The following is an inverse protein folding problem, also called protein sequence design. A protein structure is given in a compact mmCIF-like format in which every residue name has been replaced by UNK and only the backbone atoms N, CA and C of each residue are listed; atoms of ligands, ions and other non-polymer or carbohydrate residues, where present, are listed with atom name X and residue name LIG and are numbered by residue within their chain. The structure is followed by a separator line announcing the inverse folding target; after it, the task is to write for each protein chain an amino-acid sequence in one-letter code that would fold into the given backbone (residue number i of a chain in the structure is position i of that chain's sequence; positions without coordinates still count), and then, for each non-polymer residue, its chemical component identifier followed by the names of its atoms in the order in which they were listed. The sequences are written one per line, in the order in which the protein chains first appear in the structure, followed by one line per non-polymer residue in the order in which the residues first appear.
data_IF_312601227520
#
_entry.id   IF_312601227520
#
_cell.length_a   1.000
_cell.length_b   1.000
_cell.length_c   1.000
_cell.angle_alpha   90.00
_cell.angle_beta   90.00
_cell.angle_gamma   90.00
#
_symmetry.space_group_name_H-M   'P 1'
#
loop_
_entity.id
_entity.type
_entity.pdbx_description
1 polymer ?
#
# COMPACT_ATOMS: atom_id res chain seq x y z
N UNK A 1 -48.64 7.49 0.25
CA UNK A 1 -47.16 7.59 0.60
C UNK A 1 -46.19 7.71 0.30
N UNK A 2 -45.44 8.62 -0.23
CA UNK A 2 -44.24 8.66 -1.27
C UNK A 2 -43.01 8.75 -0.18
N UNK A 3 -42.15 7.40 0.42
CA UNK A 3 -41.09 7.13 1.31
C UNK A 3 -40.33 7.76 0.45
N UNK A 4 -39.47 9.22 1.15
CA UNK A 4 -38.59 9.74 0.48
C UNK A 4 -36.86 9.12 1.14
N UNK A 5 -36.81 8.35 -0.21
CA UNK A 5 -35.23 7.40 -0.23
C UNK A 5 -34.48 8.16 0.31
N UNK A 6 -33.95 8.58 1.29
CA UNK A 6 -32.92 9.54 1.75
C UNK A 6 -31.71 9.10 0.71
N UNK A 7 -31.04 10.44 0.13
CA UNK A 7 -30.03 9.98 -0.46
C UNK A 7 -28.94 9.41 -0.23
N UNK A 8 -28.70 8.18 -0.85
CA UNK A 8 -27.33 7.71 0.32
C UNK A 8 -26.01 8.46 0.18
N UNK A 9 -25.25 8.98 0.86
CA UNK A 9 -24.19 9.28 1.38
C UNK A 9 -22.94 9.35 0.70
N UNK A 10 -22.34 10.11 0.13
CA UNK A 10 -21.32 10.04 -0.69
C UNK A 10 -20.27 9.18 0.13
N UNK A 11 -19.32 8.46 0.21
CA UNK A 11 -18.40 7.37 0.48
C UNK A 11 -17.04 8.20 -0.03
N UNK A 12 -16.11 8.53 1.27
CA UNK A 12 -14.70 8.89 0.70
C UNK A 12 -13.95 8.20 1.11
N UNK A 13 -13.42 7.66 0.24
CA UNK A 13 -11.71 6.40 1.01
C UNK A 13 -10.98 7.36 1.13
N UNK A 14 -10.24 7.17 2.08
CA UNK A 14 -8.83 7.82 2.30
C UNK A 14 -7.48 6.20 2.69
N UNK A 15 -7.16 6.21 1.25
CA UNK A 15 -5.85 5.01 0.92
C UNK A 15 -4.72 5.00 0.91
N UNK A 16 -3.77 4.60 1.81
CA UNK A 16 -2.86 4.73 2.00
C UNK A 16 -2.21 4.18 0.61
N UNK A 17 -0.99 4.17 -0.32
CA UNK A 17 -0.58 3.07 -1.30
C UNK A 17 0.05 2.57 -0.93
N UNK A 18 1.33 2.54 -0.21
CA UNK A 18 2.66 1.80 0.15
C UNK A 18 2.24 0.66 1.14
N UNK A 19 2.52 -0.32 0.32
CA UNK A 19 1.90 -1.74 1.51
C UNK A 19 0.87 -1.88 1.97
N UNK A 20 -0.37 -1.34 0.58
CA UNK A 20 -1.58 -1.11 0.85
C UNK A 20 -2.26 -1.53 -0.49
N UNK A 21 -2.05 -1.02 -1.63
CA UNK A 21 -2.58 -0.94 -2.81
C UNK A 21 -1.16 -1.15 -3.96
N UNK A 22 -0.31 -0.92 -3.68
CA UNK A 22 0.33 -1.48 -4.53
C UNK A 22 1.99 -2.53 -3.64
N UNK A 23 2.19 -3.43 -4.32
CA UNK A 23 2.81 -4.53 -3.98
C UNK A 23 4.42 -4.00 -5.00
N UNK A 24 5.01 -3.40 -4.26
CA UNK A 24 6.11 -2.67 -5.19
C UNK A 24 6.54 -1.66 -4.55
N UNK A 25 7.60 -1.25 -4.27
CA UNK A 25 8.22 0.08 -3.62
C UNK A 25 9.16 0.52 -4.51
N UNK A 26 9.16 1.73 -5.22
CA UNK A 26 10.15 2.40 -6.16
C UNK A 26 11.49 3.05 -5.19
N UNK A 27 10.94 3.39 -3.84
CA UNK A 27 11.70 4.20 -2.81
C UNK A 27 12.96 3.18 -2.49
N UNK A 28 12.61 1.86 -2.45
CA UNK A 28 13.03 1.14 -1.53
C UNK A 28 13.98 -0.13 -2.72
N UNK A 29 13.46 0.17 -3.89
CA UNK A 29 13.54 -0.49 -5.25
C UNK A 29 12.95 -2.07 -4.98
N UNK A 30 12.26 -2.41 -4.37
CA UNK A 30 11.93 -3.89 -3.94
C UNK A 30 11.21 -4.12 -4.88
N UNK A 31 11.47 -5.87 -5.69
CA UNK A 31 10.23 -6.14 -6.35
C UNK A 31 9.44 -6.99 -5.57
N UNK A 32 7.84 -7.34 -6.30
CA UNK A 32 7.02 -7.74 -5.53
C UNK A 32 7.17 -8.99 -4.62
N UNK A 33 8.50 -10.20 -4.84
CA UNK A 33 8.60 -10.98 -3.77
C UNK A 33 8.95 -10.60 -2.66
N UNK A 34 10.23 -9.61 -3.06
CA UNK A 34 10.60 -9.11 -1.70
C UNK A 34 10.19 -8.22 -1.01
N UNK A 35 9.33 -7.63 -1.34
CA UNK A 35 7.91 -6.90 -0.88
C UNK A 35 7.14 -7.40 0.21
N UNK A 36 6.60 -8.60 -0.43
CA UNK A 36 5.69 -9.12 0.18
C UNK A 36 6.58 -10.17 1.28
N UNK A 37 7.77 -10.33 1.24
CA UNK A 37 8.82 -10.81 2.57
C UNK A 37 8.76 -9.77 3.63
N UNK A 38 9.11 -8.81 3.17
CA UNK A 38 9.03 -7.65 3.99
C UNK A 38 7.76 -7.32 5.10
N UNK A 39 7.01 -7.19 3.93
CA UNK A 39 5.04 -7.22 4.38
C UNK A 39 5.14 -8.42 5.58
N UNK A 40 5.26 -9.72 5.72
CA UNK A 40 4.97 -10.49 6.10
C UNK A 40 6.21 -10.63 7.26
N UNK A 41 7.08 -10.24 7.17
CA UNK A 41 7.87 -10.09 8.77
C UNK A 41 7.57 -8.66 9.39
N UNK A 42 6.33 -7.76 9.03
CA UNK A 42 5.85 -6.73 9.95
C UNK A 42 4.73 -7.56 10.44
N UNK A 43 3.87 -8.34 10.06
CA UNK A 43 2.52 -8.62 10.72
C UNK A 43 2.96 -10.28 11.00
N UNK A 44 3.82 -10.88 11.36
CA UNK A 44 4.38 -12.09 12.28
C UNK A 44 4.77 -12.05 13.10
N UNK A 45 4.72 -12.54 14.22
CA UNK A 45 4.48 -12.27 15.72
C UNK A 45 5.45 -12.93 16.57
N UNK A 46 6.16 -12.95 17.27
CA UNK A 46 7.36 -13.17 18.30
C UNK A 46 7.64 -12.67 19.37
N UNK A 47 8.44 -13.22 20.31
CA UNK A 47 9.49 -12.62 21.18
C UNK A 47 10.95 -12.99 21.33
N UNK A 48 11.28 -12.25 21.44
CA UNK A 48 13.02 -12.59 22.14
C UNK A 48 12.82 -13.61 23.15
N UNK A 49 13.73 -14.84 22.57
CA UNK A 49 13.69 -15.66 23.87
C UNK A 49 14.46 -15.42 25.14
N UNK A 50 14.36 -16.17 25.70
CA UNK A 50 15.18 -15.33 27.20
C UNK A 50 16.60 -15.79 27.25
N UNK A 51 17.48 -14.66 26.57
CA UNK A 51 19.15 -14.75 27.20
C UNK A 51 19.35 -16.10 27.75
N UNK A 52 19.71 -16.80 27.08
CA UNK A 52 20.30 -18.25 28.59
C UNK A 52 20.86 -17.83 29.13
N UNK A 53 20.45 -17.98 30.64
CA UNK A 53 21.49 -17.93 31.61
C UNK A 53 22.34 -19.02 31.74
N UNK A 54 23.69 -18.85 30.59
CA UNK A 54 24.80 -19.35 31.00
C UNK A 54 25.21 -19.11 32.09
N UNK A 55 25.56 -19.78 33.02
CA UNK A 55 26.75 -19.76 34.37
C UNK A 55 28.34 -20.19 33.35
N UNK A 56 28.62 -19.11 33.42
CA UNK A 56 29.74 -18.90 33.01
C UNK A 56 30.29 -17.98 31.93
N UNK A 57 31.58 -16.88 32.44
CA UNK A 57 31.66 -15.77 31.37
C UNK A 57 31.64 -16.12 30.13
N UNK A 58 30.76 -15.15 29.13
CA UNK A 58 30.61 -15.18 28.05
C UNK A 58 29.08 -14.07 27.87
N UNK A 59 29.84 -13.10 27.15
CA UNK A 59 28.61 -12.10 26.57
C UNK A 59 27.18 -12.91 25.86
N UNK A 60 26.02 -13.04 26.38
CA UNK A 60 25.01 -13.75 25.94
C UNK A 60 24.66 -13.21 25.05
N UNK A 61 24.86 -14.10 23.36
CA UNK A 61 24.33 -13.20 22.40
C UNK A 61 22.76 -13.21 21.92
N UNK A 62 21.73 -12.46 21.09
CA UNK A 62 20.77 -12.59 21.19
C UNK A 62 20.20 -13.79 21.80
N UNK A 63 18.57 -14.00 22.58
CA UNK A 63 18.11 -14.95 22.88
C UNK A 63 17.51 -16.28 21.27
N UNK A 64 17.28 -16.99 21.40
CA UNK A 64 16.62 -17.66 19.97
C UNK A 64 14.90 -17.02 19.47
N UNK A 65 14.73 -16.52 18.59
CA UNK A 65 13.21 -16.11 18.29
C UNK A 65 12.30 -17.12 18.42
N UNK A 66 11.31 -16.71 19.24
CA UNK A 66 10.18 -17.67 19.64
C UNK A 66 9.14 -17.37 18.99
N UNK A 67 8.35 -18.15 18.10
CA UNK A 67 6.76 -17.50 17.58
C UNK A 67 6.03 -17.80 18.60
N UNK A 68 5.19 -16.76 18.15
CA UNK A 68 3.87 -16.41 19.41
C UNK A 68 2.71 -16.76 18.24
N UNK A 69 2.78 -17.04 17.15
CA UNK A 69 1.49 -17.90 16.17
C UNK A 69 2.41 -17.74 14.88
N UNK A 70 1.40 -18.99 14.06
CA UNK A 70 2.23 -19.57 12.98
C UNK A 70 1.57 -19.01 11.46
N UNK A 71 0.26 -17.90 12.03
CA UNK A 71 -0.29 -17.57 11.16
C UNK A 71 -0.19 -15.36 11.49
N UNK A 72 -0.46 -14.61 10.19
CA UNK A 72 0.12 -13.07 10.10
C UNK A 72 -1.10 -12.68 10.75
N UNK A 73 -0.96 -11.30 11.71
CA UNK A 73 -2.03 -10.77 11.58
C UNK A 73 -1.35 -9.29 11.65
N UNK A 74 -2.60 -8.40 11.46
CA UNK A 74 -2.10 -6.64 11.47
C UNK A 74 -2.05 -6.41 12.98
N UNK A 75 -2.56 -7.16 13.78
CA UNK A 75 -2.04 -6.63 15.28
C UNK A 75 -1.50 -7.52 15.96
N UNK A 76 -0.60 -7.31 16.64
CA UNK A 76 0.02 -8.11 17.85
C UNK A 76 -0.98 -8.99 18.58
N UNK A 77 -0.55 -10.60 18.86
CA UNK A 77 -1.81 -11.05 19.45
C UNK A 77 -2.08 -10.96 20.89
N UNK A 78 -0.65 -10.26 21.77
CA UNK A 78 -1.08 -10.18 22.80
C UNK A 78 -0.25 -9.07 23.34
N UNK A 79 0.10 -8.46 24.35
CA UNK A 79 0.98 -6.96 25.01
C UNK A 79 2.50 -8.13 25.02
N UNK A 80 3.75 -6.92 24.86
CA UNK A 80 4.70 -7.09 24.52
C UNK A 80 5.24 -8.29 23.32
N UNK A 81 4.04 -8.63 22.21
CA UNK A 81 4.87 -9.16 21.22
C UNK A 81 5.40 -8.13 20.09
N UNK A 82 6.27 -8.60 19.61
CA UNK A 82 7.50 -8.22 19.12
C UNK A 82 7.12 -8.76 17.48
N UNK A 83 6.87 -7.79 16.22
CA UNK A 83 6.86 -8.57 14.53
C UNK A 83 8.21 -8.89 14.21
N UNK A 84 8.62 -9.39 13.88
CA UNK A 84 9.82 -10.39 13.36
C UNK A 84 10.32 -8.82 12.92
N UNK A 85 10.45 -7.83 11.99
CA UNK A 85 10.57 -6.63 11.39
C UNK A 85 11.08 -5.57 12.75
N UNK A 86 10.22 -5.41 13.47
CA UNK A 86 10.78 -4.56 14.54
C UNK A 86 12.25 -5.11 15.60
N UNK A 87 12.24 -6.05 15.64
CA UNK A 87 13.02 -7.13 16.23
C UNK A 87 14.32 -7.21 15.31
N UNK A 88 14.05 -7.72 13.97
CA UNK A 88 15.30 -8.32 12.73
C UNK A 88 15.59 -7.13 12.19
N UNK A 89 14.74 -6.25 11.68
CA UNK A 89 14.80 -5.24 10.90
C UNK A 89 14.37 -5.36 9.76
N UNK A 90 14.65 -4.76 8.04
CA UNK A 90 14.01 -5.10 6.93
C UNK A 90 14.90 -6.64 6.44
N UNK A 91 14.19 -7.01 6.46
CA UNK A 91 14.41 -8.76 5.45
C UNK A 91 13.58 -9.08 4.35
N UNK A 92 14.20 -9.00 2.74
CA UNK A 92 13.80 -8.84 1.57
C UNK A 92 13.52 -10.70 1.23
N UNK A 93 14.33 -11.51 2.15
CA UNK A 93 14.31 -13.15 2.10
C UNK A 93 13.60 -13.27 3.68
N UNK A 94 13.02 -12.79 3.96
CA UNK A 94 12.63 -13.62 5.66
C UNK A 94 11.86 -14.98 4.87
N UNK A 95 11.80 -15.59 3.89
CA UNK A 95 11.18 -17.08 4.40
C UNK A 95 12.00 -17.88 3.63
N UNK A 96 13.33 -17.51 3.06
CA UNK A 96 13.88 -18.00 2.52
C UNK A 96 14.97 -19.02 3.51
N UNK A 97 15.09 -18.01 4.14
CA UNK A 97 16.38 -18.59 5.63
C UNK A 97 16.11 -18.20 7.04
N UNK A 98 16.25 -19.18 8.31
CA UNK A 98 16.02 -18.72 9.39
C UNK A 98 14.68 -18.80 10.02
N UNK A 99 14.17 -18.66 11.00
CA UNK A 99 13.08 -18.77 11.92
C UNK A 99 11.62 -18.09 10.69
N UNK A 100 11.77 -17.42 9.81
CA UNK A 100 10.65 -17.17 8.82
C UNK A 100 10.59 -17.88 8.15
N UNK A 101 11.32 -18.78 7.43
CA UNK A 101 11.17 -20.24 6.76
C UNK A 101 9.94 -20.96 6.52
N UNK A 102 8.91 -20.98 7.85
CA UNK A 102 7.79 -21.34 8.28
C UNK A 102 7.24 -20.86 7.30
N UNK A 103 6.77 -19.49 6.70
CA UNK A 103 5.98 -18.40 6.30
C UNK A 103 6.45 -18.70 4.80
N UNK A 104 7.38 -19.64 4.45
CA UNK A 104 7.62 -19.96 2.90
C UNK A 104 6.00 -20.35 1.57
N UNK A 105 5.45 -21.18 2.33
CA UNK A 105 3.92 -21.62 1.81
C UNK A 105 2.73 -20.11 1.41
N UNK A 106 3.12 -19.56 2.86
CA UNK A 106 2.21 -18.40 2.90
C UNK A 106 2.79 -17.65 1.60
N UNK A 107 3.99 -17.00 1.35
CA UNK A 107 4.64 -15.96 0.95
C UNK A 107 4.26 -16.81 -0.69
N UNK A 108 4.91 -18.26 -1.00
CA UNK A 108 4.33 -18.56 -2.00
C UNK A 108 3.16 -18.25 -2.67
N UNK A 109 2.25 -18.72 -1.55
CA UNK A 109 0.83 -18.25 -2.11
C UNK A 109 0.43 -17.19 -2.29
N UNK A 110 0.47 -16.47 -1.78
CA UNK A 110 -0.16 -14.78 -1.72
C UNK A 110 0.64 -14.93 -3.26
N UNK A 111 1.98 -14.80 -3.52
CA UNK A 111 2.72 -14.68 -4.58
C UNK A 111 2.07 -14.82 -5.86
N UNK A 112 1.34 -16.26 -5.82
CA UNK A 112 0.84 -16.13 -7.27
C UNK A 112 -0.57 -15.59 -7.45
N UNK A 113 -1.20 -15.06 -6.00
CA UNK A 113 -2.44 -14.43 -6.48
C UNK A 113 -2.05 -12.92 -7.00
N UNK A 114 -0.30 -12.51 -6.80
CA UNK A 114 0.09 -11.20 -7.24
C UNK A 114 0.02 -11.35 -9.11
N UNK A 115 0.35 -12.73 -9.65
CA UNK A 115 0.87 -12.74 -10.88
C UNK A 115 -0.41 -12.24 -11.79
N UNK A 116 0.46 -11.42 -12.84
CA UNK A 116 -0.12 -10.73 -14.26
C UNK A 116 -0.97 -12.07 -15.27
N UNK A 117 -1.90 -11.73 -14.91
CA UNK A 117 -2.79 -12.51 -15.89
C UNK A 117 -2.54 -12.55 -18.04
N UNK A 118 -2.41 -11.67 -18.01
CA UNK A 118 -2.11 -10.75 -19.57
C UNK A 118 -0.45 -11.13 -19.51
N UNK A 119 -0.95 -10.61 -21.53
CA UNK A 119 0.53 -9.84 -21.61
C UNK A 119 0.69 -8.90 -21.08
N UNK A 120 2.78 -8.75 -20.82
CA UNK A 120 3.17 -7.79 -20.55
C UNK A 120 2.22 -5.96 -20.49
N UNK A 121 2.07 -5.44 -19.38
CA UNK A 121 1.33 -4.05 -20.08
C UNK A 121 2.01 -3.29 -18.91
N UNK A 122 2.62 -1.77 -19.29
CA UNK A 122 3.16 -0.77 -18.73
C UNK A 122 3.19 -0.25 -17.23
N UNK A 123 1.86 0.00 -17.76
CA UNK A 123 1.13 0.60 -16.33
C UNK A 123 0.37 -0.50 -15.43
N UNK A 124 -0.04 -1.72 -15.41
CA UNK A 124 -0.66 -2.39 -15.15
C UNK A 124 -0.23 -3.57 -14.43
N UNK A 125 1.40 -3.83 -15.24
CA UNK A 125 2.01 -4.88 -14.74
C UNK A 125 3.48 -4.51 -14.31
N UNK A 126 4.49 -5.15 -13.41
CA UNK A 126 5.78 -4.61 -12.53
C UNK A 126 6.61 -5.97 -12.92
N UNK A 127 7.56 -6.40 -13.35
CA UNK A 127 8.73 -7.22 -13.63
C UNK A 127 8.88 -7.80 -12.54
N UNK A 128 9.03 -9.33 -12.72
CA UNK A 128 10.01 -10.01 -11.07
C UNK A 128 11.28 -10.21 -11.36
N UNK A 129 11.17 -11.64 -11.20
CA UNK A 129 12.53 -12.59 -11.75
C UNK A 129 12.43 -12.78 -13.19
N UNK A 130 13.15 -13.08 -13.75
CA UNK A 130 13.05 -13.38 -15.35
C UNK A 130 11.47 -14.65 -16.10
N UNK A 131 10.65 -13.78 -16.74
CA UNK A 131 9.87 -14.50 -17.31
C UNK A 131 8.37 -14.66 -16.29
N UNK A 132 8.46 -14.06 -15.04
CA UNK A 132 8.03 -13.49 -13.55
C UNK A 132 7.01 -11.91 -13.89
N UNK A 133 5.98 -11.67 -13.94
CA UNK A 133 5.29 -10.54 -14.13
C UNK A 133 4.21 -10.52 -13.13
N UNK A 134 3.85 -9.37 -12.49
CA UNK A 134 2.76 -9.15 -10.81
C UNK A 134 2.19 -7.98 -11.63
N UNK A 135 1.03 -8.11 -10.63
CA UNK A 135 0.14 -6.38 -10.56
C UNK A 135 0.89 -5.37 -9.66
N UNK A 136 0.89 -4.68 -10.84
CA UNK A 136 1.30 -2.87 -9.91
C UNK A 136 0.11 -2.71 -8.63
N UNK A 137 -0.98 -2.97 -9.03
CA UNK A 137 -2.10 -2.75 -8.05
C UNK A 137 -2.60 -3.82 -7.44
N UNK A 138 -2.84 -4.43 -6.78
CA UNK A 138 -3.77 -5.50 -6.00
C UNK A 138 -4.74 -5.45 -6.20
N UNK A 139 -5.25 -6.94 -7.28
CA UNK A 139 -6.67 -7.35 -7.92
C UNK A 139 -7.57 -6.56 -6.71
N UNK A 140 -7.39 -6.69 -5.51
CA UNK A 140 -8.56 -6.47 -4.68
C UNK A 140 -9.07 -5.13 -4.54
N UNK A 141 -8.32 -3.89 -4.92
CA UNK A 141 -8.75 -2.95 -4.83
C UNK A 141 -9.35 -2.25 -6.47
N UNK A 142 -8.91 -3.36 -7.53
CA UNK A 142 -10.09 -2.74 -8.45
C UNK A 142 -11.21 -3.85 -8.51
N UNK A 143 -10.95 -4.21 -7.58
CA UNK A 143 -12.96 -5.63 -6.92
C UNK A 143 -13.51 -4.69 -5.86
N UNK A 144 -12.33 -3.77 -5.17
CA UNK A 144 -12.89 -2.85 -4.28
C UNK A 144 -14.47 -1.46 -5.52
N UNK A 145 -13.35 -0.91 -6.15
CA UNK A 145 -13.92 -0.37 -6.93
C UNK A 145 -15.57 -0.47 -7.92
N UNK A 146 -15.02 -1.70 -8.44
CA UNK A 146 -15.73 -2.50 -9.61
C UNK A 146 -17.38 -2.77 -8.30
N UNK A 147 -16.86 -3.52 -7.15
CA UNK A 147 -18.61 -3.63 -6.37
C UNK A 147 -19.20 -2.24 -6.15
N UNK A 148 -18.39 -1.09 -5.17
CA UNK A 148 -18.97 -0.16 -5.60
C UNK A 148 -19.99 0.80 -6.34
N UNK A 149 -19.26 0.04 -7.59
CA UNK A 149 -19.84 1.06 -9.06
C UNK A 149 -21.20 -0.27 -8.77
N UNK A 150 -20.72 -1.28 -8.71
CA UNK A 150 -22.35 -2.40 -9.25
C UNK A 150 -23.20 -2.13 -7.90
N UNK A 151 -22.53 -1.81 -7.01
CA UNK A 151 -23.73 -1.25 -5.85
C UNK A 151 -24.42 -0.05 -6.05
N UNK A 152 -24.16 0.29 -7.00
CA UNK A 152 -24.49 2.02 -7.39
C UNK A 152 -24.21 3.17 -6.04
N UNK A 153 -22.98 2.83 -5.59
CA UNK A 153 -22.82 3.70 -4.91
C UNK A 153 -21.63 4.79 -5.28
N UNK A 154 -22.17 5.99 -4.96
CA UNK A 154 -21.08 7.53 -4.63
C UNK A 154 -20.38 7.47 -4.19
N UNK A 155 -19.15 7.36 -4.84
CA UNK A 155 -17.77 7.03 -3.80
C UNK A 155 -16.84 8.20 -4.49
N UNK A 156 -15.51 8.37 -3.70
CA UNK A 156 -14.79 9.09 -3.68
C UNK A 156 -12.96 8.24 -3.28
N UNK A 157 -12.23 8.21 -4.16
CA UNK A 157 -10.65 7.48 -3.36
C UNK A 157 -9.75 8.34 -3.44
N UNK A 158 -8.91 9.10 -2.35
CA UNK A 158 -8.44 9.96 -2.22
C UNK A 158 -6.66 8.69 -1.87
N UNK A 159 -6.16 9.32 -2.95
CA UNK A 159 -4.86 8.44 -2.31
C UNK A 159 -3.72 9.04 -1.88
N UNK A 160 -3.39 8.70 -0.43
CA UNK A 160 -2.27 8.97 0.52
C UNK A 160 -1.18 8.30 0.49
N UNK A 161 -0.08 9.15 -0.13
CA UNK A 161 1.70 8.32 -0.21
C UNK A 161 2.60 9.76 0.19
N UNK A 162 3.62 9.13 0.71
CA UNK A 162 5.18 10.26 0.89
C UNK A 162 5.90 9.70 -0.19
N UNK A 163 5.85 8.90 -1.17
CA UNK A 163 6.94 8.32 -1.92
C UNK A 163 6.35 8.85 -2.92
N UNK A 164 7.09 8.54 -4.41
CA UNK A 164 7.13 8.86 -5.72
C UNK A 164 6.00 7.91 -6.76
N UNK A 165 5.31 6.83 -6.29
CA UNK A 165 4.31 5.76 -6.21
C UNK A 165 2.89 6.43 -6.92
N UNK A 166 2.62 7.96 -6.12
CA UNK A 166 1.46 8.37 -6.55
C UNK A 166 1.22 8.30 -8.70
N UNK A 167 2.09 9.09 -9.34
CA UNK A 167 1.79 9.30 -11.06
C UNK A 167 1.45 7.85 -11.10
N UNK A 168 2.66 7.01 -10.99
CA UNK A 168 2.25 5.59 -11.54
C UNK A 168 1.34 4.49 -11.21
N UNK A 169 1.05 4.69 -9.87
CA UNK A 169 -0.56 3.85 -9.32
C UNK A 169 -1.88 4.77 -10.10
N UNK A 170 -1.81 5.99 -10.44
CA UNK A 170 -3.02 6.88 -11.02
C UNK A 170 -3.05 6.64 -12.37
N UNK A 171 -1.98 6.18 -12.99
CA UNK A 171 -1.74 5.40 -14.73
C UNK A 171 -1.98 4.48 -14.63
N UNK A 172 -1.89 3.53 -13.78
CA UNK A 172 -2.26 2.16 -13.55
C UNK A 172 -4.29 1.95 -13.33
N UNK A 173 -4.61 2.70 -12.32
CA UNK A 173 -5.79 3.10 -12.06
C UNK A 173 -6.86 3.71 -13.31
N UNK A 174 -6.34 4.23 -13.74
CA UNK A 174 -6.70 5.07 -15.44
C UNK A 174 -6.55 4.46 -16.50
N UNK A 175 -5.80 3.51 -16.53
CA UNK A 175 -5.55 2.19 -17.53
C UNK A 175 -6.91 0.69 -17.23
N UNK A 176 -6.75 0.83 -15.85
CA UNK A 176 -7.86 -0.04 -15.92
C UNK A 176 -9.47 0.66 -15.63
N UNK A 177 -9.53 1.94 -15.49
CA UNK A 177 -11.08 2.34 -16.13
C UNK A 177 -11.01 2.95 -17.69
N UNK A 178 -9.81 2.51 -18.22
CA UNK A 178 -10.63 2.20 -19.80
C UNK A 178 -10.97 0.86 -20.07
N UNK A 179 -10.88 0.03 -19.14
CA UNK A 179 -11.30 -1.65 -19.40
C UNK A 179 -9.99 -2.12 -19.79
N UNK A 180 -8.48 -1.59 -19.63
CA UNK A 180 -7.68 -2.11 -20.22
C UNK A 180 -6.77 -3.37 -19.30
N UNK A 181 -8.03 -3.71 -17.88
CA UNK A 181 -7.34 -4.92 -16.74
C UNK A 181 -7.92 -5.98 -17.17
N UNK A 182 -7.10 -7.10 -17.53
CA UNK A 182 -8.15 -8.37 -18.27
C UNK A 182 -8.96 -8.85 -17.40
N UNK A 183 -8.44 -8.99 -16.00
CA UNK A 183 -9.79 -9.61 -15.02
C UNK A 183 -10.96 -8.84 -14.12
N UNK A 184 -10.73 -7.31 -14.63
CA UNK A 184 -11.75 -6.38 -14.24
C UNK A 184 -12.01 -5.07 -15.25
N UNK A 185 -12.67 -5.49 -16.58
CA UNK A 185 -13.17 -5.02 -17.96
C UNK A 185 -14.42 -4.25 -17.68
N UNK A 186 -15.14 -4.69 -16.82
CA UNK A 186 -16.35 -3.70 -16.15
C UNK A 186 -16.03 -2.31 -15.74
N UNK A 187 -14.26 -1.94 -15.16
CA UNK A 187 -14.26 -1.03 -14.84
C UNK A 187 -14.39 0.34 -15.86
N UNK A 188 -14.40 -0.45 -17.20
CA UNK A 188 -14.70 1.21 -17.90
C UNK A 188 -15.75 1.89 -17.89
N UNK A 189 -17.23 1.06 -17.30
CA UNK A 189 -18.40 1.54 -16.62
C UNK A 189 -18.18 2.28 -15.76
N UNK A 190 -17.11 2.33 -14.75
CA UNK A 190 -16.87 3.47 -13.55
C UNK A 190 -17.46 4.56 -14.16
N UNK A 191 -18.23 5.88 -14.09
CA UNK A 191 -18.26 7.27 -14.66
C UNK A 191 -17.25 7.62 -13.12
N UNK A 192 -16.38 8.58 -14.09
CA UNK A 192 -15.44 9.32 -13.28
C UNK A 192 -15.73 10.69 -13.26
N UNK A 193 -16.31 11.22 -12.62
CA UNK A 193 -16.73 12.98 -12.59
C UNK A 193 -15.42 13.53 -12.08
N UNK A 194 -14.60 14.25 -13.11
CA UNK A 194 -13.76 15.18 -13.04
C UNK A 194 -12.22 14.22 -13.26
N UNK A 195 -11.43 15.41 -13.72
CA UNK A 195 -9.80 14.72 -13.97
C UNK A 195 -9.27 14.24 -12.46
N UNK A 196 -8.01 13.31 -12.79
CA UNK A 196 -7.97 12.46 -11.56
C UNK A 196 -6.81 14.20 -10.96
N UNK A 197 -6.52 14.41 -10.17
CA UNK A 197 -6.19 15.51 -9.13
C UNK A 197 -5.32 15.13 -8.19
N UNK A 198 -3.64 15.53 -8.47
CA UNK A 198 -2.41 14.93 -7.67
C UNK A 198 -3.36 16.28 -7.15
N UNK A 199 -3.05 16.03 -5.55
CA UNK A 199 -2.69 17.50 -4.48
C UNK A 199 -1.57 16.96 -3.97
N UNK A 200 -0.20 17.79 -3.86
CA UNK A 200 1.05 17.64 -2.59
C UNK A 200 0.23 18.12 -1.58
N UNK A 201 0.76 17.55 -0.66
CA UNK A 201 0.63 18.56 0.67
C UNK A 201 1.93 19.12 0.85
N UNK A 202 1.55 20.41 0.60
CA UNK A 202 2.82 21.36 0.79
C UNK A 202 3.02 22.39 0.06
N UNK A 203 2.50 22.69 -1.16
CA UNK A 203 2.26 23.50 -2.29
C UNK A 203 1.15 24.89 -1.32
N UNK A 204 1.75 25.64 -0.84
CA UNK A 204 1.04 26.80 -0.35
C UNK A 204 0.19 27.36 -1.41
N UNK A 205 -0.60 27.93 -1.52
CA UNK A 205 -1.83 28.79 -2.58
C UNK A 205 -0.51 29.45 -3.40
N UNK A 206 -0.71 29.67 -4.94
CA UNK A 206 0.31 30.76 -5.16
C UNK A 206 -0.69 32.06 -5.11
N UNK A 207 0.20 32.74 -4.39
CA UNK A 207 0.11 34.12 -3.84
C UNK A 207 -0.60 34.77 -5.44
N UNK A 208 -2.11 35.13 -4.61
CA UNK A 208 -3.19 36.08 -5.88
C UNK A 208 -2.07 37.11 -6.31
N UNK A 209 -2.60 37.60 -7.31
CA UNK A 209 -1.55 38.87 -8.20
C UNK A 209 -1.70 39.92 -7.02
N UNK A 210 -0.57 40.48 -6.32
CA UNK A 210 0.11 41.59 -5.23
C UNK A 210 -0.90 42.93 -5.72
N UNK A 211 -1.88 42.92 -5.39
CA UNK A 211 -1.93 44.62 -5.77
C UNK A 211 -0.93 45.73 -5.31
N UNK A 212 -0.88 46.86 -6.43
CA UNK A 212 0.59 47.57 -6.16
C UNK A 212 -0.31 48.35 -4.80
N UNK A 213 0.79 48.75 -4.04
CA UNK A 213 0.76 49.42 -2.94
C UNK A 213 0.41 50.90 -3.42
N UNK A 214 -0.36 51.60 -2.11
CA UNK A 214 -0.72 53.42 -2.50
C UNK A 214 0.21 54.22 -2.42
N UNK A 215 0.15 55.04 -3.22
CA UNK A 215 1.11 56.08 -2.88
C UNK A 215 1.02 56.78 -1.74
N UNK A 216 2.16 57.36 -1.43
CA UNK A 216 1.95 57.77 0.39
C UNK A 216 1.48 59.56 0.05
N UNK A 217 0.62 59.91 1.12
CA UNK A 217 0.05 60.92 1.59
C UNK A 217 1.10 61.72 1.74
N UNK A 218 1.13 63.10 0.70
CA UNK A 218 1.55 64.60 1.35
C UNK A 218 0.55 64.98 1.74
N UNK A 219 1.46 65.05 3.34
CA UNK A 219 1.03 66.13 3.84
C UNK A 219 1.32 67.46 3.81
N UNK A 220 0.43 68.41 3.19
CA UNK A 220 0.78 70.07 2.95
C UNK A 220 0.47 70.59 4.48
N UNK A 221 0.84 71.30 4.94
CA UNK A 221 0.88 72.56 5.74
C UNK A 221 0.30 73.70 4.89
#
# INVERSE_FOLDING_TARGET
MSGGAGRRRRLVLHVDLNNTVVVADTVTGQAPRAALNTFLSTVTWGRAGAAGERRGRGYGGPGEWEWLSDRPSLRPPCPGALSYYSRHGRDPAFTEAGPGRRFRELHARHLQLLEWPGPPHDALSVPGEPGERYHLILPSFFRLLDTLHRDGRAFAVIFRTFGTDLPRALQAVSSALRGQHPQFPALRDVAVSGALRVRRDGEGQPDGPTEPSPPPRQTAL
#
